data_IF_983590369642
#
_entry.id   IF_983590369642
#
_cell.length_a   1.000
_cell.length_b   1.000
_cell.length_c   1.000
_cell.angle_alpha   90.00
_cell.angle_beta   90.00
_cell.angle_gamma   90.00
#
_symmetry.space_group_name_H-M   'P 1'
#
loop_
_entity.id
_entity.type
_entity.pdbx_description
1 polymer ?
#
# COMPACT_ATOMS: atom_id res chain seq x y z
N UNK A 1 26.90 -0.75 3.18
CA UNK A 1 26.25 -2.21 3.42
C UNK A 1 26.34 -2.92 1.81
N UNK A 2 26.42 -4.39 1.90
CA UNK A 2 26.46 -5.48 0.51
C UNK A 2 24.57 -5.06 -0.20
N UNK A 3 25.15 -5.12 -1.56
CA UNK A 3 24.07 -4.51 -2.68
C UNK A 3 22.80 -5.29 -2.29
N UNK A 4 22.76 -6.81 -1.73
CA UNK A 4 21.89 -8.04 -1.95
C UNK A 4 21.47 -8.25 -0.60
N UNK A 5 22.26 -7.58 0.75
CA UNK A 5 21.72 -7.61 2.12
C UNK A 5 20.59 -6.38 2.11
N UNK A 6 21.28 -4.82 1.47
CA UNK A 6 20.10 -3.90 0.98
C UNK A 6 18.87 -3.99 0.53
N UNK A 7 18.76 -4.79 -0.71
CA UNK A 7 17.83 -5.47 -1.59
C UNK A 7 17.43 -6.40 -0.31
N UNK A 8 17.79 -7.16 -0.10
CA UNK A 8 16.88 -7.97 0.83
C UNK A 8 15.62 -7.20 1.87
N UNK A 9 16.57 -6.78 2.68
CA UNK A 9 15.93 -6.09 3.90
C UNK A 9 14.47 -4.42 2.72
N UNK A 10 15.25 -4.37 1.74
CA UNK A 10 13.79 -3.34 1.37
C UNK A 10 12.88 -4.36 1.27
N UNK A 11 13.05 -5.31 -0.14
CA UNK A 11 12.14 -6.06 -0.36
C UNK A 11 10.92 -6.53 0.59
N UNK A 12 11.81 -6.84 1.71
CA UNK A 12 11.08 -7.40 2.99
C UNK A 12 10.21 -6.45 3.52
N UNK A 13 10.59 -5.50 3.90
CA UNK A 13 9.47 -4.26 4.35
C UNK A 13 8.35 -4.00 3.40
N UNK A 14 8.95 -4.30 1.93
CA UNK A 14 7.71 -4.28 0.84
C UNK A 14 6.85 -4.94 0.85
N UNK A 15 7.28 -5.98 0.91
CA UNK A 15 6.18 -7.15 1.26
C UNK A 15 5.18 -7.39 2.15
N UNK A 16 5.82 -7.04 3.56
CA UNK A 16 5.03 -7.01 4.77
C UNK A 16 3.93 -5.87 4.82
N UNK A 17 4.72 -4.45 4.23
CA UNK A 17 3.61 -3.45 3.55
C UNK A 17 2.48 -3.60 2.90
N UNK A 18 2.87 -4.87 1.68
CA UNK A 18 2.18 -4.85 0.43
C UNK A 18 0.52 -5.81 0.97
N UNK A 19 1.12 -6.88 2.08
CA UNK A 19 0.42 -7.78 2.36
C UNK A 19 -0.87 -7.28 3.79
N UNK A 20 -0.45 -5.99 4.08
CA UNK A 20 -0.78 -5.45 4.99
C UNK A 20 -1.79 -4.15 4.57
N UNK A 21 -1.42 -3.80 3.15
CA UNK A 21 -2.71 -2.65 2.20
C UNK A 21 -3.48 -3.69 1.55
N UNK A 22 -3.44 -4.59 1.10
CA UNK A 22 -4.12 -5.46 0.46
C UNK A 22 -4.88 -6.28 1.51
N UNK A 23 -4.37 -6.73 2.21
CA UNK A 23 -5.72 -7.06 3.42
C UNK A 23 -6.68 -5.74 3.93
N UNK A 24 -6.22 -4.76 4.26
CA UNK A 24 -6.95 -3.14 4.13
C UNK A 24 -8.08 -3.21 3.35
N UNK A 25 -7.50 -3.18 1.34
CA UNK A 25 -8.54 -3.33 0.75
C UNK A 25 -9.48 -4.10 0.49
N UNK A 26 -8.94 -5.71 1.04
CA UNK A 26 -10.07 -6.60 0.97
C UNK A 26 -11.16 -6.46 2.36
N UNK A 27 -10.37 -5.85 3.18
CA UNK A 27 -11.51 -5.74 4.51
C UNK A 27 -12.57 -4.70 4.08
N UNK A 28 -11.92 -3.90 3.13
CA UNK A 28 -13.17 -2.83 3.04
C UNK A 28 -13.84 -3.05 1.83
N UNK A 29 -13.35 -3.99 1.10
CA UNK A 29 -14.40 -4.57 -0.13
C UNK A 29 -15.25 -5.11 0.72
N UNK A 30 -15.39 -6.21 1.41
CA UNK A 30 -16.05 -7.26 2.40
C UNK A 30 -17.08 -6.68 2.95
N UNK A 31 -16.61 -5.58 4.09
CA UNK A 31 -17.52 -4.71 4.43
C UNK A 31 -18.92 -3.87 3.33
N UNK A 32 -17.45 -3.23 2.54
CA UNK A 32 -18.66 -2.75 1.18
C UNK A 32 -19.92 -3.71 0.90
N UNK A 33 -19.62 -5.18 0.34
CA UNK A 33 -20.41 -5.70 -0.42
C UNK A 33 -21.19 -6.00 1.07
N UNK A 34 -21.13 -6.04 1.77
CA UNK A 34 -22.80 -6.14 2.68
C UNK A 34 -23.37 -5.21 2.87
N UNK A 35 -23.66 -4.46 2.06
CA UNK A 35 -24.45 -3.01 2.31
C UNK A 35 -25.31 -3.54 1.37
N UNK A 36 -26.62 -3.13 0.99
CA UNK A 36 -27.50 -3.24 -0.40
C UNK A 36 -27.10 -2.14 -0.94
N UNK A 37 -26.59 -2.87 -2.03
CA UNK A 37 -25.93 -2.51 -3.40
C UNK A 37 -27.44 -2.95 -4.47
N UNK A 38 -27.47 -1.78 -5.19
CA UNK A 38 -28.61 -1.65 -6.45
C UNK A 38 -27.46 -1.94 -7.61
N UNK A 39 -27.39 -2.91 -7.96
CA UNK A 39 -26.86 -3.41 -9.19
C UNK A 39 -27.90 -2.70 -10.20
N UNK A 40 -26.90 -1.63 -11.31
CA UNK A 40 -27.54 -1.07 -12.43
C UNK A 40 -27.54 -2.07 -13.33
N UNK A 41 -28.60 -2.41 -13.86
CA UNK A 41 -28.93 -3.15 -14.99
C UNK A 41 -27.72 -2.49 -16.24
N UNK A 42 -27.13 -2.87 -16.83
CA UNK A 42 -26.00 -2.57 -18.27
C UNK A 42 -24.93 -1.40 -17.46
N UNK A 43 -24.53 -1.76 -15.79
CA UNK A 43 -23.61 -1.47 -15.56
C UNK A 43 -21.88 -2.00 -16.02
N UNK A 44 -20.47 -1.36 -15.73
CA UNK A 44 -19.44 -1.85 -16.16
C UNK A 44 -18.87 -3.18 -15.42
N UNK A 45 -18.63 -4.08 -15.50
CA UNK A 45 -17.79 -4.87 -14.82
C UNK A 45 -17.49 -4.82 -13.40
N UNK A 46 -17.05 -3.30 -13.55
CA UNK A 46 -16.09 -2.77 -12.22
C UNK A 46 -16.89 -1.74 -11.67
N UNK A 47 -18.44 -1.89 -11.44
CA UNK A 47 -19.26 -1.48 -10.54
C UNK A 47 -19.24 -2.68 -9.37
N UNK A 48 -18.54 -3.90 -9.53
CA UNK A 48 -19.16 -4.51 -8.44
C UNK A 48 -17.70 -4.39 -7.30
N UNK A 49 -18.24 -4.05 -6.31
CA UNK A 49 -17.02 -3.97 -5.19
C UNK A 49 -15.96 -5.03 -5.25
N UNK A 50 -15.95 -5.95 -5.53
CA UNK A 50 -15.27 -7.03 -5.58
C UNK A 50 -14.09 -7.08 -6.70
N UNK A 51 -14.44 -5.87 -8.10
CA UNK A 51 -13.61 -5.65 -8.93
C UNK A 51 -12.49 -4.73 -8.35
N UNK A 52 -12.88 -4.06 -6.80
CA UNK A 52 -12.04 -2.93 -6.52
C UNK A 52 -10.66 -3.32 -6.14
N UNK A 53 -9.89 -4.63 -5.63
CA UNK A 53 -8.64 -4.61 -5.46
C UNK A 53 -8.20 -5.37 -6.38
N UNK A 54 -8.66 -5.93 -7.50
CA UNK A 54 -7.86 -5.91 -8.87
C UNK A 54 -7.54 -4.94 -9.42
N UNK A 55 -8.15 -3.85 -9.16
CA UNK A 55 -7.96 -2.95 -10.07
C UNK A 55 -7.14 -2.14 -9.35
N UNK A 56 -7.01 -1.88 -7.94
CA UNK A 56 -6.20 -1.31 -7.54
C UNK A 56 -4.62 -1.65 -7.29
N UNK A 57 -4.23 -2.97 -7.43
CA UNK A 57 -3.68 -3.53 -7.64
C UNK A 57 -2.71 -3.64 -8.73
N UNK A 58 -3.42 -3.64 -9.85
CA UNK A 58 -2.95 -3.72 -11.42
C UNK A 58 -3.33 -5.40 -12.06
N UNK A 59 -3.86 -5.98 -10.79
CA UNK A 59 -3.91 -7.54 -11.25
C UNK A 59 -5.01 -8.36 -11.62
N UNK A 60 -6.05 -7.24 -12.49
CA UNK A 60 -7.48 -7.46 -13.07
C UNK A 60 -6.96 -8.19 -14.21
N UNK A 61 -6.58 -7.99 -15.33
CA UNK A 61 -5.57 -8.86 -16.49
C UNK A 61 -5.51 -10.23 -15.74
N UNK A 62 -4.51 -10.51 -14.80
CA UNK A 62 -3.79 -11.43 -14.87
C UNK A 62 -5.07 -12.40 -14.16
N UNK A 63 -5.90 -11.79 -13.42
CA UNK A 63 -7.08 -12.59 -12.50
C UNK A 63 -7.92 -12.85 -13.33
N UNK A 64 -8.24 -12.46 -14.99
CA UNK A 64 -9.15 -12.59 -15.72
C UNK A 64 -8.86 -13.48 -16.80
N UNK A 65 -7.36 -13.72 -17.00
CA UNK A 65 -6.96 -14.99 -17.80
C UNK A 65 -7.18 -16.38 -16.82
N UNK A 66 -7.10 -16.36 -15.48
CA UNK A 66 -7.28 -17.40 -14.80
C UNK A 66 -8.93 -17.86 -13.85
N UNK A 67 -9.54 -16.52 -14.10
CA UNK A 67 -10.98 -16.94 -13.53
C UNK A 67 -11.90 -16.11 -14.56
N UNK A 68 -12.78 -16.81 -15.03
CA UNK A 68 -13.60 -16.23 -16.06
C UNK A 68 -14.83 -15.06 -15.34
N UNK A 69 -15.01 -15.55 -14.30
CA UNK A 69 -16.17 -14.87 -12.99
C UNK A 69 -15.39 -14.41 -11.96
N UNK A 70 -16.10 -13.01 -11.75
CA UNK A 70 -15.91 -12.45 -10.32
C UNK A 70 -16.63 -12.57 -9.47
N UNK A 71 -16.52 -13.30 -8.48
CA UNK A 71 -17.23 -13.68 -6.92
C UNK A 71 -15.97 -13.21 -6.51
N UNK A 72 -16.51 -13.23 -4.70
CA UNK A 72 -16.05 -13.06 -3.43
C UNK A 72 -15.08 -14.00 -3.12
N UNK A 73 -15.84 -15.28 -3.25
CA UNK A 73 -15.11 -16.71 -3.21
C UNK A 73 -13.28 -16.34 -4.05
N UNK A 74 -13.49 -16.05 -5.44
CA UNK A 74 -12.27 -15.87 -6.38
C UNK A 74 -11.55 -15.42 -5.96
N UNK A 75 -11.95 -13.77 -5.91
CA UNK A 75 -10.78 -12.83 -5.61
C UNK A 75 -10.41 -13.20 -4.57
N UNK A 76 -10.76 -13.43 -3.01
CA UNK A 76 -10.11 -13.73 -2.08
C UNK A 76 -9.33 -15.14 -2.60
N UNK A 77 -9.55 -16.07 -3.06
CA UNK A 77 -9.12 -16.94 -3.00
C UNK A 77 -7.45 -16.03 -4.01
N UNK A 78 -7.61 -15.94 -4.74
CA UNK A 78 -6.06 -15.19 -5.69
C UNK A 78 -5.75 -14.64 -4.86
N UNK A 79 -6.06 -13.24 -3.57
CA UNK A 79 -5.52 -12.38 -3.19
C UNK A 79 -5.02 -12.48 -1.94
N UNK A 80 -5.42 -13.70 -1.76
CA UNK A 80 -4.96 -14.32 0.00
C UNK A 80 -4.10 -15.39 -0.27
N UNK A 81 -4.69 -16.08 -0.91
CA UNK A 81 -4.07 -18.03 -0.63
C UNK A 81 -2.92 -18.24 -2.44
N UNK A 82 -3.40 -17.40 -3.45
CA UNK A 82 -2.71 -18.28 -4.63
C UNK A 82 -1.09 -18.11 -4.98
N UNK A 83 -0.71 -19.10 -4.44
CA UNK A 83 0.89 -19.14 -4.81
C UNK A 83 1.33 -18.47 -6.23
N UNK A 84 0.72 -18.61 -7.34
CA UNK A 84 1.39 -18.57 -8.58
C UNK A 84 1.21 -16.82 -8.83
N UNK A 85 0.08 -16.28 -7.72
CA UNK A 85 0.16 -14.15 -7.99
C UNK A 85 1.54 -14.40 -6.54
N UNK A 86 2.42 -13.66 -7.19
CA UNK A 86 3.37 -13.14 -6.28
C UNK A 86 2.86 -12.06 -5.08
N UNK A 87 2.07 -11.44 -5.64
CA UNK A 87 0.91 -10.65 -4.91
C UNK A 87 0.12 -10.88 -4.16
N UNK A 88 0.09 -12.33 -3.97
CA UNK A 88 -1.14 -12.51 -2.63
C UNK A 88 -0.67 -12.72 -1.44
N UNK A 89 -1.35 -12.35 -0.58
CA UNK A 89 -0.94 -12.24 0.65
C UNK A 89 0.03 -13.34 1.63
N UNK A 90 -0.38 -14.68 0.99
CA UNK A 90 0.86 -15.86 1.15
C UNK A 90 2.15 -15.92 0.21
N UNK A 91 1.88 -15.43 -0.78
CA UNK A 91 3.38 -15.25 -0.92
C UNK A 91 4.24 -13.79 -0.74
N UNK A 92 3.74 -12.97 -0.50
CA UNK A 92 4.20 -11.55 -0.02
C UNK A 92 4.61 -11.50 1.58
N UNK A 93 4.18 -12.79 2.19
CA UNK A 93 4.70 -12.75 3.87
C UNK A 93 5.85 -13.55 3.28
N UNK A 94 5.78 -15.15 2.74
CA UNK A 94 6.22 -16.17 2.29
C UNK A 94 7.93 -15.54 1.48
N UNK A 95 7.80 -14.12 1.23
CA UNK A 95 8.82 -13.81 0.29
C UNK A 95 9.63 -12.55 1.56
N UNK A 96 8.75 -12.26 2.08
CA UNK A 96 9.76 -11.44 3.22
C UNK A 96 10.00 -12.25 4.21
N UNK A 97 9.34 -13.42 4.54
CA UNK A 97 9.90 -14.64 5.50
C UNK A 97 11.69 -15.23 4.90
N UNK A 98 11.96 -15.26 3.59
CA UNK A 98 13.36 -15.40 2.68
C UNK A 98 14.02 -14.66 2.53
N UNK A 99 13.39 -13.19 2.55
CA UNK A 99 14.18 -12.17 2.91
C UNK A 99 15.34 -12.22 4.44
N UNK A 100 14.01 -12.36 5.33
CA UNK A 100 14.51 -12.13 6.30
C UNK A 100 15.26 -13.03 6.93
N UNK A 101 15.44 -14.13 6.40
CA UNK A 101 16.14 -15.45 7.03
C UNK A 101 17.59 -15.57 6.06
N UNK A 102 17.83 -14.63 4.98
CA UNK A 102 18.68 -14.03 4.09
C UNK A 102 19.58 -13.39 4.54
N UNK A 103 19.21 -12.66 6.03
CA UNK A 103 19.76 -11.52 6.53
C UNK A 103 19.62 -11.19 8.08
N UNK A 104 19.58 -13.06 8.42
CA UNK A 104 19.60 -12.75 10.18
C UNK A 104 20.71 -12.18 10.65
N UNK A 105 21.92 -12.22 10.43
CA UNK A 105 22.99 -11.13 10.65
C UNK A 105 22.71 -9.62 10.71
N UNK A 106 21.99 -8.98 9.60
CA UNK A 106 21.41 -7.85 9.88
C UNK A 106 20.07 -7.57 10.73
N UNK A 107 19.37 -8.07 10.89
CA UNK A 107 17.85 -8.32 11.81
C UNK A 107 18.25 -8.87 12.90
N UNK A 108 16.78 -8.25 13.94
CA UNK A 108 16.96 -8.35 15.22
C UNK A 108 16.42 -10.05 15.22
N UNK A 109 16.63 -10.78 16.30
CA UNK A 109 15.83 -11.74 16.66
C UNK A 109 14.67 -11.86 16.57
N UNK A 110 13.70 -10.44 17.33
CA UNK A 110 12.57 -10.02 17.55
C UNK A 110 11.84 -9.92 16.30
N UNK A 111 12.70 -9.10 15.05
CA UNK A 111 12.31 -9.17 13.58
C UNK A 111 11.93 -10.40 12.99
N UNK A 112 13.21 -11.44 13.40
CA UNK A 112 13.01 -12.35 12.68
C UNK A 112 12.06 -13.22 13.22
N UNK A 113 11.74 -13.92 14.52
CA UNK A 113 10.79 -13.90 15.49
C UNK A 113 9.14 -13.93 15.30
N UNK A 114 9.17 -12.16 14.94
CA UNK A 114 7.59 -11.85 14.12
C UNK A 114 7.93 -12.32 12.89
N UNK A 115 8.08 -12.12 11.52
CA UNK A 115 8.07 -12.95 10.71
C UNK A 115 7.78 -14.06 10.26
N UNK A 116 9.09 -14.95 11.23
CA UNK A 116 8.81 -16.16 10.91
C UNK A 116 7.43 -16.98 11.93
N UNK A 117 6.83 -16.13 12.86
CA UNK A 117 5.78 -16.66 13.35
C UNK A 117 4.50 -15.79 12.79
N UNK A 118 4.72 -14.95 11.81
CA UNK A 118 3.42 -14.36 10.82
C UNK A 118 3.47 -15.88 9.71
N UNK A 119 4.73 -16.09 9.18
CA UNK A 119 4.55 -16.76 8.28
C UNK A 119 4.31 -18.16 8.59
N UNK A 120 4.42 -19.08 10.01
CA UNK A 120 3.84 -19.85 10.34
C UNK A 120 2.67 -20.51 10.40
N UNK A 121 1.67 -19.26 10.80
CA UNK A 121 0.23 -19.13 10.90
C UNK A 121 -0.40 -19.28 9.31
N UNK A 122 0.25 -18.28 8.80
CA UNK A 122 -0.82 -17.78 7.27
C UNK A 122 -0.75 -19.11 6.27
N UNK A 123 0.61 -20.02 6.47
CA UNK A 123 1.14 -21.09 5.39
C UNK A 123 -0.24 -22.12 5.98
N UNK A 124 -0.74 -22.40 7.10
CA UNK A 124 -1.98 -23.07 7.56
C UNK A 124 -3.13 -22.40 7.23
N UNK A 125 -3.48 -21.67 7.33
CA UNK A 125 -4.67 -20.84 6.54
C UNK A 125 -5.68 -21.21 5.29
N UNK A 126 -6.55 -21.68 5.55
CA UNK A 126 -7.12 -22.28 4.23
C UNK A 126 -8.22 -21.32 4.29
N UNK A 127 -9.12 -21.79 2.89
CA UNK A 127 -10.37 -20.48 2.88
C UNK A 127 -11.44 -20.99 3.70
N UNK A 128 -11.49 -22.04 3.69
CA UNK A 128 -12.59 -22.47 5.15
C UNK A 128 -12.50 -22.26 6.84
N UNK A 129 -11.00 -22.01 7.29
CA UNK A 129 -11.06 -21.91 8.26
C UNK A 129 -10.69 -20.49 8.03
N UNK A 130 -10.38 -19.66 6.98
CA UNK A 130 -10.84 -17.85 6.72
C UNK A 130 -12.32 -18.20 7.48
N UNK A 131 -13.76 -18.13 6.38
CA UNK A 131 -15.08 -18.32 6.80
C UNK A 131 -14.94 -18.51 8.76
N UNK A 132 -14.12 -19.67 9.06
CA UNK A 132 -14.51 -20.54 10.31
C UNK A 132 -14.37 -19.04 10.92
N UNK A 133 -13.01 -18.48 11.02
CA UNK A 133 -12.64 -17.35 11.46
C UNK A 133 -13.16 -15.94 11.75
N UNK A 134 -13.91 -15.66 10.73
CA UNK A 134 -14.24 -14.67 10.39
C UNK A 134 -13.36 -13.63 9.27
N UNK A 135 -13.81 -13.13 7.74
CA UNK A 135 -12.81 -12.53 6.82
C UNK A 135 -12.71 -11.93 7.75
N UNK A 136 -13.17 -10.28 8.17
CA UNK A 136 -12.61 -9.22 9.16
C UNK A 136 -11.40 -9.57 10.04
N UNK A 137 -11.81 -10.48 10.21
CA UNK A 137 -10.59 -10.95 11.59
C UNK A 137 -8.90 -11.15 11.24
N UNK A 138 -9.57 -12.19 10.15
CA UNK A 138 -8.24 -12.75 9.41
C UNK A 138 -7.32 -11.37 8.61
N UNK A 139 -8.39 -10.41 8.28
CA UNK A 139 -7.74 -9.03 7.61
C UNK A 139 -6.85 -8.29 8.52
N UNK A 140 -7.84 -8.63 9.99
CA UNK A 140 -7.36 -7.84 11.31
C UNK A 140 -6.04 -7.93 11.66
N UNK A 141 -5.83 -9.38 12.05
CA UNK A 141 -4.60 -10.53 11.86
C UNK A 141 -3.57 -9.64 11.71
N UNK A 142 -3.97 -10.05 9.86
CA UNK A 142 -2.64 -9.55 8.67
C UNK A 142 -2.34 -7.73 9.23
N UNK A 143 -2.95 -7.31 9.29
CA UNK A 143 -2.46 -5.74 9.74
C UNK A 143 -1.78 -5.70 10.81
N UNK A 144 -2.54 -6.49 12.21
CA UNK A 144 -1.83 -6.82 13.72
C UNK A 144 -0.24 -6.80 13.45
N UNK A 145 -0.13 -8.35 12.53
CA UNK A 145 1.57 -8.90 12.26
C UNK A 145 1.91 -7.67 11.81
N UNK A 146 1.76 -6.79 10.21
CA UNK A 146 2.63 -5.54 9.91
C UNK A 146 2.81 -4.76 10.98
N UNK A 147 1.60 -4.47 11.74
CA UNK A 147 1.63 -3.17 12.51
C UNK A 147 2.98 -3.67 13.80
N UNK A 148 2.93 -4.86 14.23
CA UNK A 148 4.48 -5.76 15.24
C UNK A 148 5.40 -5.79 14.55
N UNK A 149 5.65 -6.13 13.31
CA UNK A 149 6.79 -6.16 12.72
C UNK A 149 7.48 -4.77 12.75
N UNK A 150 6.47 -3.11 12.39
CA UNK A 150 7.04 -2.10 12.21
C UNK A 150 7.76 -1.29 13.56
N UNK A 151 6.48 -1.85 15.06
CA UNK A 151 7.21 -1.94 15.88
C UNK A 151 8.21 -2.33 16.42
N UNK A 152 8.92 -3.42 16.31
CA UNK A 152 9.59 -4.25 16.43
C UNK A 152 10.82 -3.86 15.53
N UNK A 153 10.70 -3.76 14.64
CA UNK A 153 11.99 -2.64 13.62
C UNK A 153 12.62 -1.58 14.51
N UNK A 154 11.51 -0.98 14.67
CA UNK A 154 11.89 1.09 15.77
C UNK A 154 12.29 0.48 16.54
N UNK A 155 11.58 -0.53 17.60
CA UNK A 155 11.95 -0.74 18.78
C UNK A 155 12.89 -0.99 19.25
N UNK A 156 13.82 -2.22 18.50
CA UNK A 156 15.32 -2.96 18.52
C UNK A 156 16.17 -2.85 17.44
N UNK A 157 16.00 -2.64 16.52
CA UNK A 157 16.90 -2.27 14.97
C UNK A 157 18.19 -1.01 15.30
N UNK A 158 19.51 -1.09 15.43
CA UNK A 158 19.87 0.13 15.27
C UNK A 158 19.95 0.92 14.07
N UNK A 159 20.10 2.07 14.07
CA UNK A 159 19.93 3.27 13.18
C UNK A 159 20.93 3.11 12.18
N UNK A 160 21.68 1.87 11.28
CA UNK A 160 22.50 1.86 10.82
C UNK A 160 21.54 1.69 8.92
N UNK A 161 22.75 1.30 8.16
CA UNK A 161 22.28 1.23 6.81
C UNK A 161 20.84 0.18 6.24
N UNK A 162 21.04 -0.79 7.15
CA UNK A 162 20.00 -1.86 7.11
C UNK A 162 18.68 -1.76 7.43
N UNK A 163 18.42 -0.67 8.94
CA UNK A 163 17.75 -0.13 8.83
C UNK A 163 16.92 1.57 8.06
N UNK A 164 17.80 1.97 7.25
CA UNK A 164 17.08 2.99 6.47
C UNK A 164 16.60 1.98 5.45
N UNK A 165 17.40 1.01 4.86
CA UNK A 165 16.52 0.01 3.92
C UNK A 165 15.53 -0.66 3.93
N UNK A 166 15.33 -1.08 4.69
CA UNK A 166 13.91 -1.51 6.28
C UNK A 166 12.73 -0.51 5.77
N UNK A 167 12.99 0.80 6.34
CA UNK A 167 11.91 1.99 6.54
C UNK A 167 12.00 2.67 4.68
N UNK A 168 12.82 2.45 3.81
CA UNK A 168 13.07 3.09 2.77
C UNK A 168 11.63 2.13 1.91
N UNK A 169 12.27 0.61 2.29
CA UNK A 169 10.91 -0.22 1.26
C UNK A 169 9.65 0.32 1.90
N UNK A 170 9.27 0.38 3.10
CA UNK A 170 7.85 0.62 4.04
C UNK A 170 7.55 1.83 3.36
N UNK A 171 8.03 3.00 3.33
CA UNK A 171 7.30 4.18 2.60
C UNK A 171 7.32 4.30 1.31
N UNK A 172 8.21 3.96 0.28
CA UNK A 172 7.45 3.61 -0.98
C UNK A 172 6.70 3.11 -1.50
N UNK A 173 6.34 1.39 -0.70
CA UNK A 173 5.16 0.90 -1.21
C UNK A 173 4.06 1.84 -0.25
N UNK A 174 4.09 2.25 0.63
CA UNK A 174 2.70 3.00 0.97
C UNK A 174 2.11 3.89 0.57
N UNK A 175 3.52 4.83 -0.14
CA UNK A 175 3.06 6.26 -0.88
C UNK A 175 2.36 5.99 -2.72
N UNK A 176 3.11 4.59 -2.95
CA UNK A 176 2.38 3.68 -4.17
C UNK A 176 1.12 3.44 -4.02
N UNK A 177 0.89 2.80 -2.83
CA UNK A 177 -0.66 1.92 -2.70
C UNK A 177 -1.43 3.30 -2.10
N UNK A 178 -1.02 4.55 -1.58
CA UNK A 178 -1.95 5.46 -1.42
C UNK A 178 -2.45 6.36 -2.61
N UNK A 179 -1.48 6.26 -3.54
CA UNK A 179 -1.93 6.75 -4.85
C UNK A 179 -2.71 6.57 -5.14
N UNK A 180 -2.82 4.63 -6.08
CA UNK A 180 -3.42 3.55 -6.16
C UNK A 180 -4.72 3.98 -5.44
N UNK A 181 -4.95 4.02 -3.89
CA UNK A 181 -6.24 3.71 -3.80
C UNK A 181 -6.55 5.01 -4.18
N UNK A 182 -6.42 6.39 -4.08
CA UNK A 182 -7.43 8.09 -4.43
C UNK A 182 -7.49 7.83 -6.02
N UNK A 183 -6.41 7.17 -6.76
CA UNK A 183 -6.41 7.16 -7.92
C UNK A 183 -7.95 6.03 -8.40
N UNK A 184 -8.30 5.09 -7.96
CA UNK A 184 -9.74 4.06 -8.21
C UNK A 184 -10.56 4.58 -7.54
N UNK A 185 -11.11 5.87 -7.30
CA UNK A 185 -12.31 6.51 -6.84
C UNK A 185 -12.31 7.57 -7.59
N UNK A 186 -11.68 8.03 -8.26
CA UNK A 186 -12.31 8.57 -10.08
C UNK A 186 -12.64 7.79 -10.96
N UNK A 187 -12.32 6.55 -11.11
CA UNK A 187 -12.80 5.67 -12.22
C UNK A 187 -13.50 4.77 -12.24
N UNK A 188 -13.85 4.30 -10.69
CA UNK A 188 -15.00 3.24 -10.53
C UNK A 188 -16.25 3.44 -9.65
N UNK A 189 -16.04 4.50 -8.71
CA UNK A 189 -17.26 4.71 -7.83
C UNK A 189 -18.12 5.91 -8.06
N UNK A 190 -18.29 6.31 -9.40
CA UNK A 190 -19.36 7.40 -9.65
C UNK A 190 -20.55 6.80 -10.71
N UNK A 191 -21.69 6.09 -10.55
CA UNK A 191 -22.58 5.87 -11.34
C UNK A 191 -23.00 6.80 -12.35
N UNK A 192 -23.28 7.95 -11.89
CA UNK A 192 -24.09 9.26 -12.52
C UNK A 192 -23.13 10.34 -11.88
N UNK A 193 -23.24 10.93 -13.00
CA UNK A 193 -23.48 12.95 -12.12
C UNK A 193 -24.20 13.09 -11.11
N UNK A 194 -25.25 12.61 -11.11
CA UNK A 194 -26.18 12.86 -9.97
C UNK A 194 -25.62 12.44 -8.70
N UNK A 195 -24.99 11.42 -8.38
CA UNK A 195 -24.23 10.89 -7.31
C UNK A 195 -23.11 11.46 -6.38
N UNK A 196 -23.03 12.20 -7.01
CA UNK A 196 -21.89 13.27 -6.21
C UNK A 196 -22.22 14.15 -5.16
N UNK A 197 -21.57 13.97 -4.28
CA UNK A 197 -22.12 14.33 -2.73
C UNK A 197 -23.52 13.53 -2.18
N UNK A 198 -23.77 12.37 -2.86
CA UNK A 198 -25.08 11.43 -2.60
C UNK A 198 -24.38 10.97 -0.98
N UNK A 199 -25.30 10.14 -0.97
CA UNK A 199 -24.88 9.07 0.33
C UNK A 199 -24.47 8.12 -0.21
N UNK A 200 -23.90 7.73 -1.04
CA UNK A 200 -23.30 6.67 -2.08
C UNK A 200 -21.87 7.26 -1.87
N UNK A 201 -21.95 8.33 -2.08
CA UNK A 201 -20.31 9.10 -2.41
C UNK A 201 -19.58 9.27 -1.02
N UNK A 202 -20.32 9.44 -0.18
CA UNK A 202 -19.96 9.85 1.39
C UNK A 202 -19.93 8.24 1.84
N UNK A 203 -20.33 7.15 1.33
CA UNK A 203 -19.65 5.69 2.11
C UNK A 203 -18.59 5.80 1.08
N UNK A 204 -18.13 5.65 0.20
CA UNK A 204 -17.17 5.49 -0.74
C UNK A 204 -16.01 5.96 -0.05
N UNK A 205 -15.88 7.49 -0.26
CA UNK A 205 -14.67 7.92 0.84
C UNK A 205 -14.56 8.10 1.72
N UNK A 206 -15.51 7.50 2.69
CA UNK A 206 -15.09 6.98 3.90
C UNK A 206 -14.78 5.25 3.79
N UNK A 207 -15.02 4.48 3.20
CA UNK A 207 -14.51 2.93 3.01
C UNK A 207 -13.33 3.50 2.25
N UNK A 208 -12.98 4.49 1.89
CA UNK A 208 -11.22 5.13 1.13
C UNK A 208 -10.38 4.98 2.46
N UNK A 209 -10.75 6.07 3.28
CA UNK A 209 -10.57 6.37 4.34
C UNK A 209 -9.75 5.40 5.46
N UNK A 210 -10.88 4.27 5.39
CA UNK A 210 -10.52 3.21 6.17
C UNK A 210 -9.72 2.32 5.87
N UNK A 211 -9.85 2.16 4.44
CA UNK A 211 -8.65 1.44 3.42
C UNK A 211 -7.21 2.30 3.97
N UNK A 212 -6.76 3.41 4.44
CA UNK A 212 -6.02 3.57 4.11
C UNK A 212 -5.81 3.74 5.51
N UNK A 213 -6.10 3.80 6.92
CA UNK A 213 -6.66 3.86 8.29
C UNK A 213 -6.48 5.58 7.99
N UNK A 214 -6.99 6.29 7.80
CA UNK A 214 -7.20 7.80 7.61
C UNK A 214 -8.33 8.32 8.16
N UNK A 215 -9.47 7.41 8.80
CA UNK A 215 -10.91 8.05 9.12
C UNK A 215 -11.24 8.68 9.83
N UNK A 216 -10.18 8.24 10.80
CA UNK A 216 -10.12 8.87 12.60
C UNK A 216 -9.49 10.16 12.35
N UNK A 217 -8.65 9.86 11.84
CA UNK A 217 -7.41 11.41 11.33
C UNK A 217 -8.25 12.74 10.52
N UNK A 218 -9.59 11.87 9.54
CA UNK A 218 -10.11 13.23 8.97
C UNK A 218 -11.21 13.72 9.88
N UNK A 219 -11.90 13.03 10.68
CA UNK A 219 -12.58 13.35 11.65
C UNK A 219 -12.24 14.39 12.51
N UNK A 220 -10.93 13.84 12.87
CA UNK A 220 -10.52 14.82 14.19
C UNK A 220 -9.61 16.09 13.69
N UNK A 221 -9.60 16.39 11.86
CA UNK A 221 -8.83 16.81 11.50
C UNK A 221 -9.74 18.18 11.20
N UNK A 222 -10.77 17.61 10.33
CA UNK A 222 -12.00 18.64 9.65
C UNK A 222 -13.46 18.85 10.30
N UNK A 223 -13.86 17.74 10.81
CA UNK A 223 -14.95 18.08 11.84
C UNK A 223 -16.20 18.12 11.06
N UNK A 224 -16.69 17.75 10.05
CA UNK A 224 -17.40 18.10 8.83
C UNK A 224 -17.43 16.70 8.00
N UNK A 225 -18.43 16.98 6.92
CA UNK A 225 -18.46 15.72 5.84
C UNK A 225 -17.30 15.59 5.16
N UNK A 226 -17.87 14.03 4.67
CA UNK A 226 -16.08 14.13 3.94
C UNK A 226 -16.33 14.58 2.60
N UNK A 227 -15.65 15.43 1.74
CA UNK A 227 -15.64 15.81 0.92
C UNK A 227 -14.33 15.28 -0.05
N UNK A 228 -14.46 14.92 -1.11
CA UNK A 228 -13.26 14.96 -2.20
C UNK A 228 -12.24 15.55 -1.84
N UNK A 229 -12.33 16.90 -1.85
CA UNK A 229 -11.00 18.03 -1.40
C UNK A 229 -10.50 17.44 -0.76
N UNK A 230 -11.01 17.61 0.57
CA UNK A 230 -10.11 17.82 1.68
C UNK A 230 -9.48 15.58 2.54
N UNK A 231 -9.97 15.06 1.31
CA UNK A 231 -9.39 13.73 1.53
C UNK A 231 -8.65 13.66 0.66
N UNK A 232 -8.64 14.33 -0.91
CA UNK A 232 -7.18 14.66 -1.47
C UNK A 232 -6.32 15.10 -0.90
N UNK A 233 -6.48 16.65 -0.31
CA UNK A 233 -5.61 17.35 0.46
C UNK A 233 -5.25 16.55 1.76
N UNK A 234 -5.76 15.34 2.75
CA UNK A 234 -5.36 15.00 3.87
C UNK A 234 -4.69 13.46 3.28
N UNK A 235 -4.71 12.97 2.16
CA UNK A 235 -3.83 12.09 1.61
C UNK A 235 -2.49 12.70 0.73
N UNK A 236 -2.76 13.48 0.21
CA UNK A 236 -1.54 14.21 -0.72
C UNK A 236 -0.88 14.76 0.06
N UNK A 237 -1.30 15.92 0.73
CA UNK A 237 -0.52 17.11 1.14
C UNK A 237 -0.57 17.27 3.07
N UNK A 238 -0.80 16.38 3.80
CA UNK A 238 -0.81 16.86 5.32
C UNK A 238 0.09 15.65 5.26
N UNK A 239 1.52 16.40 6.67
CA UNK A 239 2.88 15.88 6.84
C UNK A 239 2.66 14.86 8.10
N UNK A 240 1.63 15.64 8.80
CA UNK A 240 1.30 14.88 9.78
C UNK A 240 0.13 13.76 9.62
N UNK A 241 0.09 12.86 8.39
CA UNK A 241 -0.69 11.73 8.21
C UNK A 241 0.36 10.88 8.12
N UNK A 242 0.25 9.69 8.53
CA UNK A 242 1.25 8.36 8.60
C UNK A 242 1.27 7.75 6.62
N UNK A 243 -0.08 7.89 6.14
CA UNK A 243 -0.15 7.55 4.50
C UNK A 243 0.04 8.76 3.83
N UNK A 244 0.09 9.66 3.99
CA UNK A 244 0.09 10.80 3.36
C UNK A 244 0.82 10.22 2.00
N UNK A 245 1.25 10.84 0.97
CA UNK A 245 1.62 10.99 -0.41
C UNK A 245 3.44 11.83 0.51
N UNK A 246 2.89 13.07 0.91
CA UNK A 246 4.02 14.17 1.83
C UNK A 246 4.41 13.49 2.68
N UNK A 247 3.89 12.91 3.80
CA UNK A 247 4.68 12.07 4.79
C UNK A 247 5.59 11.15 4.55
N UNK A 248 5.47 10.11 3.68
CA UNK A 248 6.12 8.83 2.72
C UNK A 248 7.02 9.89 2.07
N UNK A 249 7.52 10.30 1.13
CA UNK A 249 8.26 11.22 0.42
C UNK A 249 8.85 11.79 1.29
N UNK A 250 8.97 12.77 1.89
CA UNK A 250 9.70 13.28 3.50
C UNK A 250 10.49 11.86 3.96
N UNK A 251 10.00 10.95 4.78
CA UNK A 251 10.68 10.08 4.90
C UNK A 251 11.76 9.16 3.93
N UNK A 252 10.74 8.90 2.79
CA UNK A 252 11.87 8.66 1.87
C UNK A 252 13.10 9.60 1.40
N UNK A 253 13.15 11.30 0.86
CA UNK A 253 14.08 11.91 1.01
C UNK A 253 14.98 12.13 2.01
N UNK A 254 14.57 12.04 3.22
CA UNK A 254 15.35 11.75 4.06
C UNK A 254 16.28 10.71 4.86
N UNK A 255 15.78 9.82 4.25
CA UNK A 255 16.54 7.95 4.19
C UNK A 255 17.10 8.20 3.11
N UNK A 256 17.17 8.72 2.07
CA UNK A 256 18.36 8.92 0.80
C UNK A 256 19.21 9.61 1.23
N UNK A 257 18.91 11.16 1.83
CA UNK A 257 19.61 12.21 2.00
C UNK A 257 21.04 11.36 3.13
N UNK A 258 20.38 10.40 3.96
CA UNK A 258 21.16 9.56 5.41
C UNK A 258 22.39 8.91 4.48
N UNK A 259 21.95 8.14 3.37
CA UNK A 259 22.81 7.14 2.57
C UNK A 259 23.79 7.68 1.45
N UNK A 260 22.91 8.54 0.79
CA UNK A 260 23.74 9.55 -0.12
C UNK A 260 25.43 10.28 0.73
N UNK A 261 26.32 9.45 1.07
CA UNK A 261 27.77 10.17 1.66
C UNK A 261 28.12 11.35 0.98
N UNK A 262 28.50 11.26 0.08
CA UNK A 262 29.53 12.66 -0.24
C UNK A 262 29.00 13.23 -1.61
N UNK A 263 28.73 12.49 -2.43
CA UNK A 263 28.44 12.70 -3.49
C UNK A 263 26.63 12.75 -3.97
N UNK A 264 25.58 13.64 -4.56
CA UNK A 264 24.09 13.78 -4.67
C UNK A 264 23.93 12.40 -5.85
N UNK A 265 23.55 11.67 -5.10
CA UNK A 265 22.47 10.70 -5.75
C UNK A 265 21.89 10.74 -6.87
N UNK A 266 21.21 10.31 -7.70
CA UNK A 266 20.09 10.66 -8.44
C UNK A 266 18.96 9.98 -8.09
N UNK A 267 18.65 9.16 -6.97
CA UNK A 267 17.78 8.79 -6.22
C UNK A 267 17.12 9.87 -4.95
N UNK A 268 18.30 10.30 -4.46
CA UNK A 268 17.89 11.30 -3.50
C UNK A 268 17.44 12.71 -4.43
N UNK A 269 18.37 13.47 -5.26
CA UNK A 269 17.88 14.42 -6.27
C UNK A 269 16.24 14.04 -6.91
N UNK A 270 15.64 12.94 -7.26
CA UNK A 270 14.62 12.64 -7.52
C UNK A 270 13.06 12.68 -6.23
N UNK A 271 13.88 12.05 -5.26
CA UNK A 271 13.12 12.29 -3.97
C UNK A 271 12.62 13.56 -3.52
N UNK A 272 13.99 14.31 -3.53
CA UNK A 272 13.88 16.20 -3.22
C UNK A 272 12.82 16.59 -3.92
N UNK A 273 13.00 16.58 -5.57
CA UNK A 273 12.02 17.36 -5.75
C UNK A 273 10.74 16.78 -5.74
N UNK A 274 10.09 15.08 -5.56
CA UNK A 274 9.00 14.81 -5.50
C UNK A 274 8.57 15.50 -4.02
N UNK A 275 9.57 15.48 -3.24
CA UNK A 275 9.03 15.75 -1.56
C UNK A 275 9.28 17.46 -1.60
N UNK A 276 9.41 18.63 -2.24
CA UNK A 276 9.82 19.39 -2.40
C UNK A 276 8.00 20.25 -3.29
N UNK A 277 7.87 19.47 -4.72
CA UNK A 277 6.28 19.17 -4.90
C UNK A 277 5.29 19.20 -3.89
N UNK A 278 5.20 18.13 -2.82
CA UNK A 278 4.38 17.77 -1.90
C UNK A 278 4.23 19.41 -0.84
N UNK A 279 5.14 19.47 -0.76
CA UNK A 279 5.43 20.10 0.49
C UNK A 279 5.15 21.68 0.17
N UNK A 280 5.55 21.61 -0.86
CA UNK A 280 4.77 23.60 -1.05
C UNK A 280 3.68 23.44 -2.12
N UNK A 281 3.03 22.59 -2.53
CA UNK A 281 1.95 21.93 -3.05
C UNK A 281 0.36 22.45 -2.60
N UNK A 282 -0.03 23.16 -3.93
CA UNK A 282 -1.53 23.50 -3.34
C UNK A 282 -2.48 22.39 -3.87
N UNK A 283 -3.97 22.26 -2.63
CA UNK A 283 -4.89 21.08 -3.32
C UNK A 283 -5.82 21.84 -4.62
N UNK A 284 -5.93 23.40 -4.39
CA UNK A 284 -6.48 23.21 -5.92
C UNK A 284 -5.77 22.80 -7.14
N UNK A 285 -4.53 23.06 -7.09
CA UNK A 285 -3.26 23.02 -8.39
C UNK A 285 -3.74 21.26 -8.64
N UNK A 286 -3.45 20.58 -7.85
CA UNK A 286 -3.82 18.99 -7.72
C UNK A 286 -5.33 18.92 -8.54
N UNK A 287 -6.47 19.76 -8.28
CA UNK A 287 -7.76 19.35 -8.76
C UNK A 287 -7.80 20.05 -10.35
N UNK A 288 -6.99 21.53 -10.23
CA UNK A 288 -6.54 22.13 -12.10
C UNK A 288 -5.77 21.38 -12.76
N UNK A 289 -5.04 20.83 -12.19
CA UNK A 289 -4.24 19.56 -13.26
C UNK A 289 -5.25 17.91 -13.55
N UNK A 290 -6.06 18.14 -12.57
CA UNK A 290 -6.75 16.99 -12.92
C UNK A 290 -6.49 15.51 -11.67
N UNK A 291 -7.33 15.33 -10.79
CA UNK A 291 -6.70 14.27 -9.50
C UNK A 291 -5.95 13.05 -9.97
N UNK A 292 -6.88 12.34 -10.71
CA UNK A 292 -6.28 11.34 -12.03
C UNK A 292 -4.63 11.65 -12.69
N UNK A 293 -4.27 12.35 -13.46
CA UNK A 293 -3.47 12.89 -14.29
C UNK A 293 -2.47 12.83 -12.80
N UNK A 294 -2.54 14.26 -12.33
CA UNK A 294 -1.47 13.74 -11.10
C UNK A 294 -1.07 12.75 -10.11
N UNK A 295 -2.09 11.61 -9.81
CA UNK A 295 -1.85 10.56 -9.10
C UNK A 295 -0.82 9.61 -10.41
N UNK A 296 -1.15 9.60 -11.90
CA UNK A 296 -0.67 9.15 -12.65
C UNK A 296 0.93 9.15 -13.11
N UNK A 297 0.89 10.27 -13.13
CA UNK A 297 2.63 11.46 -13.35
C UNK A 297 3.06 10.72 -11.72
N UNK A 298 2.89 11.17 -10.50
CA UNK A 298 3.36 10.64 -9.26
C UNK A 298 3.63 8.84 -9.46
N UNK A 299 3.11 8.20 -9.71
CA UNK A 299 3.01 6.73 -9.61
C UNK A 299 4.09 6.74 -10.98
N UNK A 300 4.17 7.30 -11.89
CA UNK A 300 5.36 7.15 -12.74
C UNK A 300 6.73 7.27 -12.23
N UNK A 301 6.58 8.57 -11.60
CA UNK A 301 7.56 9.22 -10.40
C UNK A 301 8.04 8.20 -9.43
N UNK A 302 7.20 7.52 -8.80
CA UNK A 302 7.37 6.50 -7.90
C UNK A 302 8.30 5.45 -8.40
N UNK A 303 7.93 4.48 -9.89
CA UNK A 303 8.02 3.81 -10.57
C UNK A 303 10.15 4.23 -10.83
N UNK A 304 9.86 5.51 -11.52
CA UNK A 304 11.27 5.34 -11.94
C UNK A 304 12.71 5.74 -10.72
N UNK A 305 12.08 6.38 -9.48
CA UNK A 305 12.46 6.85 -8.18
C UNK A 305 13.16 5.16 -7.76
N UNK A 306 12.07 4.02 -8.01
CA UNK A 306 12.58 2.80 -7.11
C UNK A 306 13.60 1.94 -8.55
N UNK A 307 13.52 2.80 -9.69
CA UNK A 307 14.19 1.86 -10.56
C UNK A 307 15.64 2.50 -10.67
N UNK A 308 16.11 3.32 -10.07
CA UNK A 308 17.29 4.28 -9.36
C UNK A 308 17.80 4.18 -8.64
N UNK A 309 16.63 3.93 -7.32
CA UNK A 309 17.19 2.98 -5.82
C UNK A 309 17.59 1.70 -6.34
N UNK A 310 17.02 0.82 -6.88
CA UNK A 310 17.75 -0.50 -7.15
C UNK A 310 19.33 -0.79 -8.16
N UNK A 311 18.98 0.64 -9.16
CA UNK A 311 20.64 0.42 -9.74
C UNK A 311 21.80 1.09 -9.39
N UNK A 312 21.32 2.12 -7.87
CA UNK A 312 22.29 2.70 -7.56
C UNK A 312 22.78 1.71 -5.81
N UNK A 313 21.67 1.45 -5.03
CA UNK A 313 22.07 0.26 -3.94
C UNK A 313 21.28 -0.59 -3.68
N UNK A 314 20.63 -1.31 -4.91
CA UNK A 314 20.35 -2.93 -4.43
C UNK A 314 20.78 -3.79 -5.96
N UNK A 315 21.03 -3.26 -6.62
CA UNK A 315 21.91 -3.91 -7.83
C UNK A 315 22.96 -4.66 -7.63
N UNK A 316 23.49 -5.78 -7.63
CA UNK A 316 25.01 -6.55 -7.08
C UNK A 316 25.42 -5.87 -8.28
N UNK A 317 26.95 -5.06 -7.84
CA UNK A 317 27.93 -4.61 -8.87
C UNK A 317 28.15 -6.29 -9.45
N UNK A 318 28.17 -6.02 -10.25
CA UNK A 318 28.60 -6.67 -11.73
C UNK A 318 30.40 -5.91 -12.05
N UNK A 319 31.37 -6.16 -11.23
CA UNK A 319 32.22 -5.81 -11.80
C UNK A 319 32.99 -6.53 -12.20
#
# INVERSE_FOLDING_TARGET
>A
MLSRSASDLFWMSRHVERAENIARILDVTYRMSLLPYRVVEGGEKWAEPWALPLVITGLATKYYEQNPVLSPERVTGFMVFDPANPSSIHSLLQSARENARGQRGAITSEMWESINATWLEIRELTYERLLERGVSEVFDWVKTRSHLFRGVTVGTMGRDEGYHFTRLGTHLERADNTARILDVKYHTLLPTVNDVGGAVDYYQWGALLRSVGAFESYRKIYRDAITPNRVAELLILRLDMPRSLHFCMTEVFNILSSLAHEDRLEPERLAGEMHSQLHYGRIANVFEEGLHEYLMAFLARIDTLTGEINKHFLAPDFA
#
